data_IF_426721906348
#
_entry.id   IF_426721906348
#
_cell.length_a   1.000
_cell.length_b   1.000
_cell.length_c   1.000
_cell.angle_alpha   90.00
_cell.angle_beta   90.00
_cell.angle_gamma   90.00
#
_symmetry.space_group_name_H-M   'P 1'
#
loop_
_entity.id
_entity.type
_entity.pdbx_description
1 polymer ?
#
# COMPACT_ATOMS: atom_id res chain seq x y z
N UNK A 1 -0.14 -4.94 6.48
CA UNK A 1 0.47 -6.94 5.96
C UNK A 1 -0.53 -7.48 5.60
N UNK A 2 -1.54 -6.82 5.37
CA UNK A 2 -2.44 -8.00 4.68
C UNK A 2 -2.13 -7.99 3.33
N UNK A 3 -2.34 -6.74 2.40
CA UNK A 3 -1.81 -6.42 1.14
C UNK A 3 -0.83 -7.25 0.49
N UNK A 4 0.33 -7.44 1.10
CA UNK A 4 1.33 -7.84 1.14
C UNK A 4 1.37 -9.24 1.27
N UNK A 5 0.39 -10.16 2.00
CA UNK A 5 0.62 -11.36 2.26
C UNK A 5 -0.91 -11.87 0.24
N UNK A 6 -1.33 -11.21 0.08
CA UNK A 6 -2.21 -11.23 -0.79
C UNK A 6 -1.79 -11.48 -2.26
N UNK A 7 -0.47 -10.52 -2.14
CA UNK A 7 0.29 -10.13 -3.46
C UNK A 7 1.22 -11.85 -3.24
N UNK A 8 1.68 -12.19 -2.35
CA UNK A 8 2.60 -13.04 -2.30
C UNK A 8 1.91 -14.60 -2.42
N UNK A 9 0.78 -14.45 -2.66
CA UNK A 9 0.23 -15.78 -2.66
C UNK A 9 -0.67 -15.71 -3.72
N UNK A 10 -0.66 -14.54 -4.48
CA UNK A 10 -1.37 -14.60 -6.18
C UNK A 10 0.03 -14.67 -7.16
N UNK A 11 1.13 -14.29 -6.17
CA UNK A 11 2.52 -14.83 -7.88
C UNK A 11 4.02 -15.17 -7.31
N UNK A 12 3.73 -16.28 -5.85
CA UNK A 12 4.21 -17.28 -5.83
C UNK A 12 3.69 -18.80 -5.90
N UNK A 13 4.08 -19.72 -7.12
CA UNK A 13 3.04 -20.63 -7.28
C UNK A 13 3.12 -21.70 -6.01
N UNK A 14 4.51 -22.11 -5.68
CA UNK A 14 4.83 -22.70 -3.96
C UNK A 14 4.66 -22.10 -2.61
N UNK A 15 3.77 -20.98 -2.99
CA UNK A 15 3.89 -19.89 -1.23
C UNK A 15 5.67 -19.80 -0.81
N UNK A 16 6.59 -19.64 -1.66
CA UNK A 16 7.86 -19.80 -1.51
C UNK A 16 8.47 -19.16 -2.17
N UNK A 17 9.64 -17.98 -1.82
CA UNK A 17 10.69 -17.58 -2.62
C UNK A 17 12.11 -17.88 -1.67
N UNK A 18 12.99 -18.17 -3.09
CA UNK A 18 14.04 -18.70 -2.39
C UNK A 18 13.93 -19.51 -1.18
N UNK A 19 13.06 -20.67 -1.23
CA UNK A 19 13.16 -21.57 -0.17
C UNK A 19 12.69 -20.69 1.02
N UNK A 20 11.94 -19.58 1.30
CA UNK A 20 11.53 -18.55 2.32
C UNK A 20 9.91 -18.62 2.25
N UNK A 21 8.82 -19.19 3.06
CA UNK A 21 8.22 -19.13 3.32
C UNK A 21 7.20 -17.97 3.49
N UNK A 22 5.90 -17.63 3.27
CA UNK A 22 5.00 -16.17 2.73
C UNK A 22 5.50 -15.56 4.26
N UNK A 23 4.97 -16.68 5.78
CA UNK A 23 4.86 -15.88 7.07
C UNK A 23 6.35 -15.73 7.01
N UNK A 24 7.58 -16.27 6.89
CA UNK A 24 8.76 -15.88 7.15
C UNK A 24 9.14 -14.19 6.72
N UNK A 25 8.37 -14.15 5.06
CA UNK A 25 8.21 -13.43 4.35
C UNK A 25 7.71 -11.85 5.17
N UNK A 26 6.68 -11.80 5.56
CA UNK A 26 6.11 -11.11 6.33
C UNK A 26 6.87 -10.57 7.48
N UNK A 27 7.27 -11.49 8.06
CA UNK A 27 7.74 -10.90 9.78
C UNK A 27 9.26 -10.23 8.89
N UNK A 28 9.58 -10.75 8.32
CA UNK A 28 11.07 -10.01 8.01
C UNK A 28 10.58 -8.68 7.45
N UNK A 29 9.66 -8.47 6.58
CA UNK A 29 9.27 -7.43 5.84
C UNK A 29 8.66 -6.26 7.04
N UNK A 30 7.90 -6.68 8.41
CA UNK A 30 7.73 -5.86 9.78
C UNK A 30 8.81 -5.71 10.77
N UNK A 31 9.90 -6.85 11.01
CA UNK A 31 10.94 -6.23 10.85
C UNK A 31 11.35 -4.84 10.75
N UNK A 32 11.42 -4.93 9.49
CA UNK A 32 12.33 -3.80 8.62
C UNK A 32 11.48 -2.48 8.75
N UNK A 33 10.30 -2.99 8.74
CA UNK A 33 9.28 -1.20 8.58
C UNK A 33 8.92 -0.74 10.15
N UNK A 34 9.30 -1.74 11.31
CA UNK A 34 9.06 -1.73 12.81
C UNK A 34 10.82 -0.80 13.51
N UNK A 35 12.08 -1.30 12.40
CA UNK A 35 13.42 -0.76 13.01
C UNK A 35 13.79 0.15 12.07
N UNK A 36 13.15 1.62 11.65
CA UNK A 36 13.72 2.56 10.99
C UNK A 36 14.17 3.30 11.57
N UNK A 37 15.57 3.33 11.47
CA UNK A 37 16.00 4.68 12.70
C UNK A 37 16.82 5.87 11.42
N UNK A 38 16.81 7.05 12.34
CA UNK A 38 17.71 7.90 11.34
C UNK A 38 18.31 8.87 12.21
N UNK A 39 19.17 9.30 11.68
CA UNK A 39 20.42 10.47 12.57
C UNK A 39 19.51 11.66 12.19
N UNK A 40 19.33 12.93 12.90
CA UNK A 40 18.92 13.99 11.78
C UNK A 40 19.84 14.81 13.84
N UNK A 41 20.62 16.23 13.51
CA UNK A 41 21.06 17.12 14.43
C UNK A 41 21.83 15.91 15.42
N UNK A 42 22.17 15.19 15.26
CA UNK A 42 23.00 14.40 16.81
C UNK A 42 22.34 13.13 17.43
N UNK A 43 20.90 13.68 17.04
CA UNK A 43 20.21 12.59 17.90
C UNK A 43 19.24 11.53 16.87
N UNK A 44 19.06 10.38 17.54
CA UNK A 44 18.84 9.10 16.97
C UNK A 44 17.41 9.26 17.20
N UNK A 45 16.47 9.20 15.69
CA UNK A 45 14.75 8.97 15.84
C UNK A 45 14.54 7.62 15.17
N UNK A 46 13.22 7.06 15.80
CA UNK A 46 12.32 5.68 14.72
C UNK A 46 11.26 6.27 14.39
N UNK A 47 11.63 6.26 13.14
CA UNK A 47 10.26 6.05 12.50
C UNK A 47 8.69 5.21 12.71
N UNK A 48 7.73 5.73 13.48
CA UNK A 48 6.96 4.89 13.68
C UNK A 48 5.83 4.66 12.95
N UNK A 49 6.00 5.74 12.13
CA UNK A 49 4.70 5.65 11.15
C UNK A 49 4.58 5.49 9.28
N UNK A 50 4.20 4.53 8.58
CA UNK A 50 4.73 4.27 7.18
C UNK A 50 6.35 3.71 7.07
N UNK A 51 6.88 3.97 5.91
CA UNK A 51 8.27 3.60 5.65
C UNK A 51 9.22 4.84 5.01
N UNK A 52 10.12 4.52 5.25
CA UNK A 52 11.37 5.58 4.75
C UNK A 52 11.72 5.44 3.17
N UNK A 53 11.10 6.68 2.41
CA UNK A 53 11.16 6.78 1.52
C UNK A 53 12.17 6.40 0.16
N UNK A 54 13.58 6.49 1.05
CA UNK A 54 14.81 6.09 0.16
C UNK A 54 14.97 4.46 0.08
N UNK A 55 14.36 3.62 0.77
CA UNK A 55 14.36 2.44 1.25
C UNK A 55 13.50 1.73 -0.33
N UNK A 56 13.96 0.91 -1.04
CA UNK A 56 13.34 0.31 -2.20
C UNK A 56 11.80 -0.45 -1.57
N UNK A 57 12.14 -1.08 -1.08
CA UNK A 57 11.61 -2.32 -0.31
C UNK A 57 9.87 -1.18 0.06
N UNK A 58 10.05 0.05 0.72
CA UNK A 58 9.06 1.38 0.96
C UNK A 58 7.99 1.68 -0.36
N UNK A 59 8.57 1.67 -1.20
CA UNK A 59 8.31 2.05 -2.72
C UNK A 59 7.10 0.85 -2.75
N UNK A 60 7.89 0.05 -3.23
CA UNK A 60 7.13 -1.53 -3.62
C UNK A 60 5.86 -2.06 -2.39
N UNK A 61 5.99 -1.80 -1.11
CA UNK A 61 4.73 -1.89 -0.47
C UNK A 61 4.14 -0.80 -0.31
N UNK A 62 4.46 0.02 -0.59
CA UNK A 62 3.53 1.06 -0.65
C UNK A 62 2.56 1.07 -2.16
N UNK A 63 3.05 0.54 -3.04
CA UNK A 63 2.26 0.20 -4.34
C UNK A 63 1.59 -1.32 -4.39
N UNK A 64 2.30 -2.40 -3.60
CA UNK A 64 1.21 -3.33 -3.30
C UNK A 64 -0.26 -2.40 -2.29
N UNK A 65 0.27 -1.89 -1.35
CA UNK A 65 -1.24 -1.80 -0.40
C UNK A 65 -1.85 -0.85 -1.36
N UNK A 66 -1.40 0.10 -2.03
CA UNK A 66 -2.23 1.14 -2.95
C UNK A 66 -3.36 -0.23 -3.67
N UNK A 67 -2.73 -1.13 -4.34
CA UNK A 67 -3.26 -1.82 -5.58
C UNK A 67 -4.35 -3.07 -4.75
N UNK A 68 -4.07 -3.74 -3.69
CA UNK A 68 -5.02 -4.29 -3.45
C UNK A 68 -5.69 -3.78 -2.17
N UNK A 69 -5.60 -2.57 -1.53
CA UNK A 69 -6.23 -2.09 -0.66
C UNK A 69 -7.71 -0.92 -1.20
N UNK A 70 -6.65 -0.52 -2.68
CA UNK A 70 -7.91 0.68 -3.16
C UNK A 70 -8.27 0.59 -4.52
N UNK A 71 -7.52 0.39 -4.98
CA UNK A 71 -7.23 0.26 -6.62
C UNK A 71 -7.99 -0.79 -7.37
N UNK A 72 -7.74 -2.12 -6.98
CA UNK A 72 -8.57 -3.21 -7.39
C UNK A 72 -10.07 -3.20 -7.52
N UNK A 73 -10.86 -2.62 -6.56
CA UNK A 73 -12.06 -2.35 -7.05
C UNK A 73 -12.38 -0.76 -7.69
N UNK A 74 -11.66 0.10 -7.83
CA UNK A 74 -11.60 1.01 -8.62
C UNK A 74 -11.25 1.17 -10.12
N UNK A 75 -10.40 0.48 -9.74
CA UNK A 75 -10.41 -0.04 -11.90
C UNK A 75 -10.98 -0.94 -12.23
N UNK A 76 -11.63 -1.39 -11.25
CA UNK A 76 -12.81 -2.94 -12.10
C UNK A 76 -14.00 -1.87 -12.24
N UNK A 77 -14.31 -1.11 -11.73
CA UNK A 77 -15.40 -0.31 -12.04
C UNK A 77 -15.37 0.84 -13.11
N UNK A 78 -14.24 1.31 -13.64
CA UNK A 78 -13.55 2.27 -13.89
C UNK A 78 -13.79 1.41 -15.61
N UNK A 79 -12.93 0.15 -15.47
CA UNK A 79 -12.82 -0.31 -16.27
C UNK A 79 -14.70 -0.76 -17.00
N UNK A 80 -15.41 -0.97 -16.45
CA UNK A 80 -16.92 -1.84 -16.65
C UNK A 80 -17.34 -0.05 -17.10
N UNK A 81 -16.85 0.71 -16.93
CA UNK A 81 -17.68 2.13 -17.31
C UNK A 81 -16.88 2.30 -18.79
N UNK A 82 -16.17 1.90 -19.11
CA UNK A 82 -14.90 2.33 -20.15
C UNK A 82 -14.38 3.65 -19.57
N UNK A 83 -14.08 3.97 -18.32
CA UNK A 83 -13.56 4.88 -18.03
C UNK A 83 -11.84 4.57 -17.78
N UNK A 84 -10.92 6.02 -18.36
CA UNK A 84 -9.42 6.20 -18.11
C UNK A 84 -9.09 5.74 -16.90
N UNK A 85 -8.37 5.22 -16.39
CA UNK A 85 -7.18 5.32 -15.15
C UNK A 85 -5.97 5.26 -15.21
N UNK A 86 -4.97 5.87 -14.66
CA UNK A 86 -3.65 5.80 -14.48
C UNK A 86 -2.94 6.29 -12.88
N UNK A 87 -2.11 5.97 -12.47
CA UNK A 87 -1.59 6.18 -11.45
C UNK A 87 -0.19 6.10 -11.65
N UNK A 88 0.47 7.29 -11.30
CA UNK A 88 1.77 7.22 -10.57
C UNK A 88 2.41 7.61 -9.86
N UNK A 89 2.73 6.90 -8.50
CA UNK A 89 3.17 7.06 -7.67
C UNK A 89 1.82 8.16 -6.65
N UNK A 90 1.68 9.09 -6.02
CA UNK A 90 1.14 9.92 -5.43
C UNK A 90 -0.16 10.19 -6.64
N UNK A 91 0.23 10.28 -7.80
CA UNK A 91 -0.96 11.43 -8.59
C UNK A 91 -1.81 10.23 -9.60
N UNK A 92 -3.25 10.47 -9.44
CA UNK A 92 -4.14 9.79 -9.42
C UNK A 92 -4.76 10.52 -11.16
N UNK A 93 -4.69 9.55 -12.28
CA UNK A 93 -5.70 10.28 -13.44
C UNK A 93 -6.38 9.53 -13.81
N UNK A 94 -8.18 10.25 -13.83
CA UNK A 94 -8.89 9.65 -14.35
C UNK A 94 -10.06 10.43 -15.27
N UNK A 95 -10.54 9.85 -15.82
CA UNK A 95 -12.17 9.78 -16.61
C UNK A 95 -12.98 9.37 -15.48
N UNK A 96 -14.30 10.52 -15.37
CA UNK A 96 -15.51 9.91 -14.39
C UNK A 96 -16.60 10.57 -14.88
N UNK A 97 -18.12 9.97 -15.30
CA UNK A 97 -19.07 10.37 -15.62
C UNK A 97 -20.45 10.15 -15.13
N UNK A 98 -19.87 9.90 -13.58
CA UNK A 98 -21.10 9.79 -12.68
C UNK A 98 -21.03 10.98 -11.86
N UNK A 99 -21.32 10.64 -10.17
CA UNK A 99 -21.64 12.07 -9.64
C UNK A 99 -20.44 11.74 -8.62
N UNK A 100 -20.35 13.51 -7.69
CA UNK A 100 -19.42 13.35 -7.40
C UNK A 100 -19.36 12.82 -6.20
N UNK A 101 -20.95 12.32 -5.48
CA UNK A 101 -21.36 11.59 -4.47
C UNK A 101 -21.03 9.86 -4.37
N UNK A 102 -21.03 9.18 -6.04
CA UNK A 102 -20.85 8.23 -6.49
C UNK A 102 -19.05 7.82 -6.11
N UNK A 103 -18.44 8.85 -6.70
CA UNK A 103 -17.25 8.92 -6.83
C UNK A 103 -17.02 8.99 -5.06
N UNK A 104 -16.99 9.78 -4.23
CA UNK A 104 -16.69 10.21 -2.99
C UNK A 104 -16.66 8.79 -2.10
N UNK A 105 -17.78 7.81 -2.28
CA UNK A 105 -18.10 6.80 -2.06
C UNK A 105 -17.27 5.54 -2.38
N UNK A 106 -16.66 5.54 -3.62
CA UNK A 106 -15.68 4.30 -4.54
C UNK A 106 -14.52 4.66 -4.42
N UNK A 107 -13.86 5.94 -3.79
CA UNK A 107 -12.56 6.26 -3.36
C UNK A 107 -12.71 5.98 -1.93
N UNK A 108 -13.59 6.16 -1.12
CA UNK A 108 -13.49 6.30 0.57
C UNK A 108 -13.65 4.68 1.07
N UNK A 109 -13.80 3.84 0.20
CA UNK A 109 -14.09 2.26 0.21
C UNK A 109 -12.87 1.98 0.45
N UNK A 110 -11.35 2.83 -0.30
CA UNK A 110 -10.26 2.24 -0.58
C UNK A 110 -9.32 3.08 0.49
N UNK A 111 -9.48 3.69 0.94
CA UNK A 111 -9.12 4.58 2.49
C UNK A 111 -9.22 3.96 3.41
N UNK A 112 -8.90 2.63 3.79
CA UNK A 112 -8.74 2.07 5.05
C UNK A 112 -8.24 3.60 6.41
N UNK A 113 -8.63 3.70 6.83
CA UNK A 113 -8.86 4.95 8.02
C UNK A 113 -7.34 4.38 8.59
N UNK A 114 -6.08 5.28 8.04
CA UNK A 114 -4.94 5.51 8.97
C UNK A 114 -5.87 6.32 9.40
N UNK A 115 -6.58 6.53 10.96
CA UNK A 115 -6.84 6.84 12.07
C UNK A 115 -5.50 7.68 12.29
N UNK A 116 -4.82 8.90 12.61
CA UNK A 116 -4.18 9.69 13.57
C UNK A 116 -4.22 9.29 14.87
N UNK A 117 -4.23 8.41 15.47
CA UNK A 117 -4.17 8.26 16.97
C UNK A 117 -3.71 9.00 17.66
N UNK A 118 -3.58 10.49 17.52
CA UNK A 118 -2.97 11.56 18.44
C UNK A 118 -2.59 10.66 19.71
N UNK A 119 -1.60 10.21 20.37
CA UNK A 119 -0.94 9.76 21.70
C UNK A 119 -1.58 10.77 22.66
N UNK A 120 -1.83 9.66 23.88
CA UNK A 120 -1.28 10.55 25.14
C UNK A 120 -0.84 9.47 25.58
#
# INVERSE_FOLDING_TARGET
MAALKYFLVEHLPDHRLDGLIIDIILELVHLVLKNQFFVYNNELYQQIHGGASGLPLTMFLAFINVFYGQHRDVVKVLKEKNEFFCRYREQVILTWQGSDDQFCILFSKGIVHTELTQNV
#
